data_IF_893892963604
#
_entry.id   IF_893892963604
#
_cell.length_a   1.000
_cell.length_b   1.000
_cell.length_c   1.000
_cell.angle_alpha   90.00
_cell.angle_beta   90.00
_cell.angle_gamma   90.00
#
_symmetry.space_group_name_H-M   'P 1'
#
loop_
_entity.id
_entity.type
_entity.pdbx_description
1 polymer ?
#
# COMPACT_ATOMS: atom_id res chain seq x y z
N UNK A 1 -36.61 -20.50 -10.78
CA UNK A 1 -35.91 -20.08 -9.81
C UNK A 1 -34.13 -19.90 -9.54
N UNK A 2 -33.46 -20.90 -9.94
CA UNK A 2 -32.30 -20.92 -9.95
C UNK A 2 -31.63 -20.05 -10.71
N UNK A 3 -32.09 -20.09 -11.84
CA UNK A 3 -31.57 -19.01 -12.93
C UNK A 3 -31.33 -17.83 -12.64
N UNK A 4 -32.70 -17.46 -11.54
CA UNK A 4 -33.13 -15.43 -11.39
C UNK A 4 -32.26 -15.54 -10.16
N UNK A 5 -31.76 -16.65 -9.17
CA UNK A 5 -30.86 -17.02 -8.05
C UNK A 5 -29.32 -16.38 -9.10
N UNK A 6 -29.44 -16.96 -10.17
CA UNK A 6 -27.88 -16.60 -10.26
C UNK A 6 -27.56 -15.81 -11.07
N UNK A 7 -28.49 -15.08 -12.08
CA UNK A 7 -28.43 -13.38 -12.13
C UNK A 7 -28.53 -12.46 -11.23
N UNK A 8 -29.04 -12.80 -10.05
CA UNK A 8 -28.41 -11.45 -8.85
C UNK A 8 -27.24 -11.83 -8.70
N UNK A 9 -26.95 -12.85 -8.11
CA UNK A 9 -25.86 -13.29 -7.64
C UNK A 9 -24.77 -12.70 -8.63
N UNK A 10 -24.35 -12.72 -10.37
CA UNK A 10 -23.63 -12.16 -11.47
C UNK A 10 -23.99 -10.64 -10.63
N UNK A 11 -25.57 -9.52 -10.97
CA UNK A 11 -25.42 -8.46 -10.67
C UNK A 11 -24.98 -7.86 -9.31
N UNK A 12 -24.73 -8.46 -8.48
CA UNK A 12 -24.02 -8.43 -7.03
C UNK A 12 -22.56 -8.17 -7.12
N UNK A 13 -21.88 -9.68 -7.93
CA UNK A 13 -20.44 -9.51 -8.08
C UNK A 13 -20.08 -8.07 -8.89
N UNK A 14 -21.09 -8.04 -10.38
CA UNK A 14 -20.42 -6.72 -11.21
C UNK A 14 -20.23 -5.31 -10.45
N UNK A 15 -21.63 -5.43 -9.05
CA UNK A 15 -21.19 -4.39 -8.12
C UNK A 15 -20.39 -4.00 -7.12
N UNK A 16 -19.69 -5.16 -6.98
CA UNK A 16 -19.11 -5.24 -6.06
C UNK A 16 -17.53 -4.95 -6.97
N UNK A 17 -17.25 -5.38 -7.95
CA UNK A 17 -16.29 -5.38 -8.97
C UNK A 17 -16.06 -3.74 -8.88
N UNK A 18 -17.34 -3.13 -9.17
CA UNK A 18 -17.23 -1.23 -9.19
C UNK A 18 -16.71 -0.78 -8.23
N UNK A 19 -17.21 -1.29 -7.20
CA UNK A 19 -16.95 -0.90 -5.65
C UNK A 19 -15.04 -0.87 -5.61
N UNK A 20 -14.92 -1.76 -6.09
CA UNK A 20 -13.55 -2.15 -5.76
C UNK A 20 -12.71 -1.03 -7.15
N UNK A 21 -13.06 -1.13 -8.39
CA UNK A 21 -12.82 0.05 -8.77
C UNK A 21 -12.94 1.17 -8.78
N UNK A 22 -13.29 1.43 -8.13
CA UNK A 22 -13.89 3.51 -7.35
C UNK A 22 -13.18 3.36 -6.10
N UNK A 23 -12.48 1.89 -6.02
CA UNK A 23 -11.47 2.03 -4.65
C UNK A 23 -9.92 2.20 -5.72
N UNK A 24 -9.44 1.70 -6.89
CA UNK A 24 -8.67 1.56 -7.37
C UNK A 24 -7.69 0.73 -7.09
N UNK A 25 -8.36 -0.58 -7.10
CA UNK A 25 -7.70 -1.98 -6.16
C UNK A 25 -7.84 -2.81 -7.54
N UNK A 26 -6.48 -3.46 -7.25
CA UNK A 26 -6.63 -4.84 -7.81
C UNK A 26 -7.21 -6.10 -6.89
N UNK A 27 -8.40 -7.15 -7.45
CA UNK A 27 -8.51 -8.36 -6.66
C UNK A 27 -7.64 -8.67 -5.34
N UNK A 28 -6.08 -8.90 -5.81
CA UNK A 28 -5.58 -9.48 -4.67
C UNK A 28 -5.36 -8.46 -3.68
N UNK A 29 -5.11 -6.86 -3.75
CA UNK A 29 -5.29 -6.13 -2.52
C UNK A 29 -6.37 -5.96 -2.08
N UNK A 30 -7.21 -6.29 -3.01
CA UNK A 30 -8.88 -5.91 -2.32
C UNK A 30 -9.03 -7.23 -1.35
N UNK A 31 -8.56 -8.23 -1.33
CA UNK A 31 -9.19 -9.55 -0.97
C UNK A 31 -7.87 -9.01 0.53
N UNK A 32 -6.55 -8.98 0.46
CA UNK A 32 -5.91 -8.58 1.69
C UNK A 32 -6.52 -7.87 2.71
N UNK A 33 -7.02 -6.38 2.02
CA UNK A 33 -7.96 -5.41 2.85
C UNK A 33 -8.90 -5.83 3.29
N UNK A 34 -9.71 -6.72 2.77
CA UNK A 34 -10.93 -7.00 3.23
C UNK A 34 -10.96 -8.39 4.16
N UNK A 35 -10.04 -8.84 4.47
CA UNK A 35 -9.53 -10.53 5.51
C UNK A 35 -10.03 -11.30 4.21
N UNK A 36 -10.24 -11.37 2.90
CA UNK A 36 -10.84 -12.75 2.24
C UNK A 36 -9.79 -13.02 1.34
N UNK A 37 -10.44 -14.22 0.64
CA UNK A 37 -8.87 -15.05 -0.55
C UNK A 37 -9.13 -14.66 -1.43
N UNK A 38 -8.23 -14.42 -2.15
CA UNK A 38 -8.67 -13.96 -3.66
C UNK A 38 -9.46 -14.87 -4.11
N UNK A 39 -9.37 -16.03 -4.41
CA UNK A 39 -10.28 -16.92 -5.12
C UNK A 39 -11.73 -16.69 -4.53
N UNK A 40 -11.87 -16.23 -3.26
CA UNK A 40 -13.25 -15.49 -2.93
C UNK A 40 -13.79 -14.61 -3.97
N UNK A 41 -12.76 -13.11 -3.91
CA UNK A 41 -12.93 -11.87 -4.24
C UNK A 41 -13.59 -12.47 -6.44
N UNK A 42 -12.45 -13.29 -6.83
CA UNK A 42 -12.43 -13.65 -8.00
C UNK A 42 -14.04 -14.60 -8.44
N UNK A 43 -14.48 -15.35 -7.47
CA UNK A 43 -15.62 -16.21 -7.52
C UNK A 43 -16.88 -15.18 -7.63
N UNK A 44 -16.57 -14.05 -6.39
CA UNK A 44 -17.42 -12.63 -6.52
C UNK A 44 -17.73 -11.89 -7.56
N UNK A 45 -16.83 -11.92 -8.66
CA UNK A 45 -16.71 -11.10 -9.96
C UNK A 45 -17.28 -12.02 -10.83
N UNK A 46 -17.47 -13.93 -10.60
CA UNK A 46 -17.92 -14.56 -11.65
C UNK A 46 -19.43 -15.01 -11.00
N UNK A 47 -19.77 -14.32 -9.87
CA UNK A 47 -21.55 -14.70 -9.24
C UNK A 47 -21.41 -16.00 -8.77
N UNK A 48 -20.30 -16.42 -8.46
CA UNK A 48 -20.11 -18.06 -7.50
C UNK A 48 -19.57 -17.47 -6.18
N UNK A 49 -19.65 -19.09 -5.53
CA UNK A 49 -18.46 -19.10 -4.53
C UNK A 49 -18.78 -17.93 -3.19
N UNK A 50 -19.67 -16.85 -2.71
CA UNK A 50 -19.60 -16.71 -1.94
C UNK A 50 -21.35 -16.56 -1.38
N UNK A 51 -21.06 -16.42 0.06
CA UNK A 51 -21.94 -16.54 1.37
C UNK A 51 -22.01 -14.88 1.72
N UNK A 52 -23.29 -15.32 2.33
CA UNK A 52 -23.43 -14.22 3.24
C UNK A 52 -22.64 -13.52 3.84
N UNK A 53 -22.23 -13.80 4.96
CA UNK A 53 -20.51 -13.21 5.48
C UNK A 53 -19.20 -12.95 4.63
N UNK A 54 -19.48 -13.47 3.39
CA UNK A 54 -18.73 -12.55 2.53
C UNK A 54 -18.86 -11.08 2.24
N UNK A 55 -20.28 -10.78 1.42
CA UNK A 55 -21.04 -9.75 1.69
C UNK A 55 -20.96 -8.81 2.65
N UNK A 56 -21.56 -9.33 4.14
CA UNK A 56 -21.16 -8.72 5.64
C UNK A 56 -19.71 -8.14 5.62
N UNK A 57 -18.82 -9.16 5.38
CA UNK A 57 -17.05 -8.19 5.35
C UNK A 57 -17.36 -7.46 4.92
N UNK A 58 -17.55 -7.12 2.81
CA UNK A 58 -17.58 -6.36 2.02
C UNK A 58 -17.88 -5.15 2.72
N UNK A 59 -19.14 -5.49 2.93
CA UNK A 59 -20.16 -3.92 3.44
C UNK A 59 -19.26 -3.88 4.57
N UNK A 60 -18.78 -4.11 5.74
CA UNK A 60 -18.12 -3.95 6.87
C UNK A 60 -17.32 -2.93 6.64
N UNK A 61 -16.14 -3.88 5.44
CA UNK A 61 -14.72 -2.72 4.96
C UNK A 61 -14.97 -1.42 4.38
N UNK A 62 -16.07 -1.65 3.48
CA UNK A 62 -16.00 -0.57 2.09
C UNK A 62 -17.53 0.73 3.52
N UNK A 63 -17.83 0.33 4.35
CA UNK A 63 -19.01 1.41 5.11
C UNK A 63 -20.35 1.19 4.30
N UNK A 64 -20.16 0.53 3.22
CA UNK A 64 -21.42 0.77 2.21
C UNK A 64 -22.33 -0.33 3.17
N UNK A 65 -24.00 0.30 3.80
CA UNK A 65 -24.49 -1.07 4.01
C UNK A 65 -25.55 -1.53 3.16
N UNK A 66 -25.49 -2.57 3.52
CA UNK A 66 -26.80 -4.06 2.62
C UNK A 66 -27.54 -3.62 1.30
N UNK A 67 -27.97 -3.31 1.82
CA UNK A 67 -29.10 -2.31 0.86
C UNK A 67 -28.53 -1.17 -0.14
N UNK A 68 -27.09 -0.53 0.09
CA UNK A 68 -26.62 0.12 -0.96
C UNK A 68 -25.96 -0.98 -1.62
N UNK A 69 -25.19 -1.65 -0.74
CA UNK A 69 -23.95 -2.93 -1.91
C UNK A 69 -24.99 -3.84 -2.58
N UNK A 70 -26.30 -4.18 -2.44
CA UNK A 70 -26.85 -4.83 -3.14
C UNK A 70 -27.92 -4.01 -3.80
N UNK A 71 -27.65 -2.64 -4.29
CA UNK A 71 -28.53 -1.84 -5.34
C UNK A 71 -27.56 -1.78 -6.02
N UNK A 72 -28.17 -3.10 -7.06
CA UNK A 72 -27.73 -3.11 -8.54
C UNK A 72 -28.34 -2.33 -9.05
N UNK A 73 -29.14 -1.53 -9.24
CA UNK A 73 -29.79 -0.88 -9.64
C UNK A 73 -28.93 0.80 -10.19
N UNK A 74 -28.79 1.09 -8.59
CA UNK A 74 -27.99 2.22 -8.46
C UNK A 74 -26.50 2.51 -9.30
N UNK A 75 -25.71 3.26 -10.35
CA UNK A 75 -25.03 3.48 -10.41
C UNK A 75 -23.80 4.57 -9.09
N UNK A 76 -24.80 5.59 -8.96
CA UNK A 76 -24.05 6.42 -8.04
C UNK A 76 -23.14 5.60 -6.67
N UNK A 77 -21.70 6.49 -6.51
CA UNK A 77 -21.26 5.42 -5.84
C UNK A 77 -20.16 7.09 -5.31
N UNK A 78 -20.67 7.55 -3.95
CA UNK A 78 -19.96 8.71 -3.53
C UNK A 78 -18.23 8.19 -3.27
N UNK A 79 -17.47 8.08 -3.95
CA UNK A 79 -15.76 7.85 -4.29
C UNK A 79 -15.25 8.19 -3.45
N UNK A 80 -15.27 9.34 -3.01
CA UNK A 80 -14.72 9.96 -2.10
C UNK A 80 -15.49 10.35 -0.65
N UNK A 81 -16.53 9.67 -0.25
CA UNK A 81 -16.74 8.89 1.10
C UNK A 81 -16.68 7.74 1.09
N UNK A 82 -16.73 6.64 0.09
CA UNK A 82 -16.20 5.06 -0.11
C UNK A 82 -14.42 4.81 0.19
N UNK A 83 -13.94 5.73 0.08
CA UNK A 83 -12.74 5.43 0.03
C UNK A 83 -12.11 6.08 1.49
N UNK A 84 -12.62 7.64 2.01
CA UNK A 84 -12.54 7.48 3.37
C UNK A 84 -12.50 6.59 3.85
N UNK A 85 -13.67 6.14 3.89
CA UNK A 85 -14.75 4.82 5.26
C UNK A 85 -13.77 3.64 5.32
N UNK A 86 -13.72 3.32 3.61
CA UNK A 86 -12.88 2.30 3.50
C UNK A 86 -11.25 2.00 4.45
N UNK A 87 -10.73 3.00 3.97
CA UNK A 87 -9.18 2.90 4.68
C UNK A 87 -9.11 3.99 6.12
N UNK A 88 -10.12 4.04 6.53
CA UNK A 88 -10.86 4.12 7.93
C UNK A 88 -10.87 2.59 8.49
N UNK A 89 -11.54 2.07 8.06
CA UNK A 89 -12.08 0.72 8.39
C UNK A 89 -10.73 -0.29 8.54
N UNK A 90 -9.96 -0.30 7.63
CA UNK A 90 -9.20 -1.05 7.23
C UNK A 90 -8.06 -0.40 8.11
N UNK A 91 -7.79 0.28 8.34
CA UNK A 91 -6.63 0.95 9.64
C UNK A 91 -6.79 0.37 10.44
N UNK A 92 -8.90 0.65 11.33
CA UNK A 92 -9.30 -0.22 12.41
C UNK A 92 -9.31 -1.55 12.22
N UNK A 93 -9.24 -2.14 11.64
CA UNK A 93 -9.56 -3.50 11.68
C UNK A 93 -8.81 -4.53 11.18
N UNK A 94 -8.26 -4.11 10.59
CA UNK A 94 -6.89 -4.49 9.39
C UNK A 94 -5.48 -3.93 9.02
N UNK A 95 -5.03 -3.60 10.63
CA UNK A 95 -4.18 -2.70 10.52
C UNK A 95 -2.25 -3.30 9.76
N UNK A 96 -2.55 -4.28 10.02
CA UNK A 96 -1.26 -5.06 9.03
C UNK A 96 -1.55 -4.56 7.34
N UNK A 97 -2.32 -4.98 7.54
CA UNK A 97 -3.03 -4.74 5.75
C UNK A 97 -2.67 -3.20 5.18
N UNK A 98 -3.60 -2.75 6.28
CA UNK A 98 -3.24 -0.82 6.21
C UNK A 98 -1.97 -0.64 6.12
N UNK A 99 -1.19 -1.01 6.89
CA UNK A 99 0.29 -0.70 7.15
C UNK A 99 1.10 -1.26 5.86
N UNK A 100 1.14 -2.91 5.26
CA UNK A 100 1.53 -2.66 4.04
C UNK A 100 0.95 -2.02 2.73
N UNK A 101 0.00 -1.39 2.85
CA UNK A 101 -0.83 -0.72 1.32
C UNK A 101 -0.47 0.49 0.96
N UNK A 102 -0.88 1.18 2.56
CA UNK A 102 -0.73 2.85 2.88
C UNK A 102 0.44 2.99 3.89
N UNK A 103 1.41 2.32 3.74
CA UNK A 103 3.07 2.70 4.05
C UNK A 103 3.14 2.74 2.44
N UNK A 104 3.42 4.26 2.34
CA UNK A 104 4.68 4.08 1.11
C UNK A 104 5.39 3.35 1.40
N UNK A 105 5.91 2.41 0.56
CA UNK A 105 7.20 1.43 0.87
C UNK A 105 8.57 2.93 0.91
N UNK A 106 8.98 3.02 2.41
CA UNK A 106 9.59 4.53 2.58
C UNK A 106 10.94 3.36 2.00
N UNK A 107 11.54 3.55 0.59
CA UNK A 107 12.25 2.95 0.37
C UNK A 107 13.70 3.55 1.03
N UNK A 108 14.91 3.07 0.50
CA UNK A 108 16.61 3.23 0.95
C UNK A 108 16.73 4.73 0.41
N UNK A 109 16.16 4.47 -0.86
CA UNK A 109 16.54 5.66 -1.71
C UNK A 109 15.71 7.05 -0.86
N UNK A 110 14.56 7.01 -0.43
CA UNK A 110 13.65 8.20 0.04
C UNK A 110 14.13 8.31 1.56
N UNK A 111 14.58 7.48 2.49
CA UNK A 111 15.18 7.73 3.73
C UNK A 111 16.23 8.12 3.23
N UNK A 112 17.24 8.11 2.39
CA UNK A 112 18.70 8.48 2.35
C UNK A 112 18.42 10.19 2.04
N UNK A 113 17.26 10.53 0.88
CA UNK A 113 17.19 11.55 0.36
C UNK A 113 16.48 12.81 2.03
N UNK A 114 15.68 12.13 2.35
CA UNK A 114 15.41 12.73 3.28
C UNK A 114 16.21 12.96 4.62
N UNK A 115 16.93 12.23 5.08
CA UNK A 115 18.45 12.06 5.20
C UNK A 115 19.17 13.53 4.61
N UNK A 116 19.13 13.37 3.52
CA UNK A 116 20.20 14.27 2.70
C UNK A 116 19.87 15.81 2.55
N UNK A 117 18.12 16.10 2.81
CA UNK A 117 17.53 17.09 2.62
C UNK A 117 17.05 17.72 3.93
N UNK A 118 16.64 17.06 4.82
CA UNK A 118 15.69 17.93 5.58
C UNK A 118 16.67 18.12 7.55
N UNK A 119 17.73 16.77 7.00
CA UNK A 119 18.70 16.69 8.58
C UNK A 119 19.86 17.11 8.55
N UNK A 120 20.53 17.71 9.26
CA UNK A 120 22.16 18.22 10.02
C UNK A 120 22.88 17.25 9.73
N UNK A 121 22.93 15.71 9.30
CA UNK A 121 23.30 14.36 9.32
C UNK A 121 24.59 14.65 8.51
N UNK A 122 24.50 14.78 7.40
CA UNK A 122 25.33 14.66 6.34
C UNK A 122 26.62 16.57 6.57
N UNK A 123 26.06 17.46 7.22
CA UNK A 123 26.78 18.33 7.83
C UNK A 123 28.25 17.87 8.26
N UNK A 124 28.55 16.85 8.71
CA UNK A 124 29.77 16.11 8.67
C UNK A 124 30.21 15.09 8.07
N UNK A 125 30.88 14.95 7.77
CA UNK A 125 31.40 13.61 6.03
C UNK A 125 30.85 12.25 6.72
N UNK A 126 30.11 11.39 6.57
CA UNK A 126 29.41 9.78 6.79
C UNK A 126 29.81 9.19 5.78
N UNK A 127 30.62 7.89 6.51
CA UNK A 127 30.58 6.63 5.72
C UNK A 127 29.44 5.93 5.16
N UNK A 128 29.23 5.13 4.38
CA UNK A 128 28.04 4.38 4.00
C UNK A 128 27.55 3.44 5.41
N UNK A 129 28.64 2.76 6.18
CA UNK A 129 28.30 2.25 7.28
C UNK A 129 27.40 3.23 8.23
N UNK A 130 27.88 4.37 8.38
CA UNK A 130 26.99 5.21 9.47
C UNK A 130 25.55 5.64 8.97
N UNK A 131 25.31 5.81 7.33
CA UNK A 131 24.41 6.04 7.00
C UNK A 131 23.30 4.92 6.66
N UNK A 132 24.07 3.64 7.10
CA UNK A 132 23.18 2.49 7.13
C UNK A 132 22.89 2.34 7.94
N UNK A 133 23.61 2.22 9.58
CA UNK A 133 23.65 2.12 10.72
C UNK A 133 22.22 3.09 11.34
N UNK A 134 22.39 4.49 10.78
CA UNK A 134 21.59 5.20 11.13
C UNK A 134 19.90 5.30 10.59
N UNK A 135 19.72 4.90 9.58
CA UNK A 135 18.74 4.31 8.41
C UNK A 135 17.82 3.38 8.86
N UNK A 136 18.68 2.15 9.56
CA UNK A 136 18.41 0.67 10.71
C UNK A 136 17.78 1.18 11.22
N UNK A 137 18.34 2.36 12.45
CA UNK A 137 18.09 2.40 14.03
C UNK A 137 17.12 3.52 13.55
N UNK A 138 16.72 3.89 12.81
CA UNK A 138 15.31 5.17 12.47
C UNK A 138 13.82 4.53 12.08
N UNK A 139 14.03 3.45 11.50
CA UNK A 139 13.10 2.87 10.23
C UNK A 139 12.85 1.10 10.38
N UNK A 140 13.54 0.54 11.42
CA UNK A 140 13.67 -0.85 12.29
C UNK A 140 13.91 -1.82 11.01
N UNK A 141 14.70 -1.31 9.78
CA UNK A 141 14.93 -2.36 8.55
C UNK A 141 16.54 -2.79 8.70
N UNK A 142 16.55 -3.96 8.26
CA UNK A 142 17.35 -4.30 7.84
C UNK A 142 18.30 -3.68 5.97
N UNK A 143 19.33 -3.30 5.80
CA UNK A 143 19.75 -2.85 4.49
C UNK A 143 21.07 -3.63 4.43
N UNK A 144 21.10 -4.06 3.30
CA UNK A 144 22.22 -4.48 2.10
C UNK A 144 23.49 -3.30 1.86
N UNK A 145 24.38 -3.26 2.56
CA UNK A 145 25.15 -1.95 1.86
C UNK A 145 25.21 -1.64 0.74
N UNK A 146 25.42 -2.57 -0.36
CA UNK A 146 24.78 -2.19 -1.74
C UNK A 146 24.18 -1.71 -2.04
N UNK A 147 22.98 -1.78 -1.88
CA UNK A 147 21.20 -0.91 -1.74
C UNK A 147 21.95 0.53 -1.39
N UNK A 148 22.34 0.30 -0.02
CA UNK A 148 22.77 2.09 0.73
C UNK A 148 23.35 2.76 -0.22
N UNK A 149 24.59 2.02 -0.72
CA UNK A 149 25.80 2.42 -1.75
C UNK A 149 25.09 3.19 -2.90
N UNK A 150 24.68 2.85 -3.70
CA UNK A 150 23.31 2.97 -4.96
C UNK A 150 22.73 4.11 -4.66
N UNK A 151 21.58 4.32 -4.00
CA UNK A 151 21.11 5.04 -3.30
C UNK A 151 21.66 6.61 -2.82
N UNK A 152 22.92 5.99 -2.16
CA UNK A 152 23.58 7.37 -1.95
C UNK A 152 24.40 7.88 -3.44
N UNK A 153 24.67 7.36 -4.41
CA UNK A 153 25.57 7.50 -5.63
C UNK A 153 24.68 8.78 -6.47
N UNK A 154 22.83 7.92 -6.52
CA UNK A 154 21.86 8.74 -6.88
C UNK A 154 21.79 10.48 -6.20
N UNK A 155 21.81 10.24 -4.97
CA UNK A 155 21.59 11.51 -4.00
C UNK A 155 22.74 12.25 -4.31
N UNK A 156 24.01 11.81 -4.66
CA UNK A 156 25.52 12.70 -5.44
C UNK A 156 25.09 13.05 -6.76
N UNK A 157 24.46 12.07 -8.04
CA UNK A 157 23.95 12.91 -8.78
C UNK A 157 22.86 14.02 -9.12
N UNK A 158 21.90 13.70 -7.83
CA UNK A 158 21.11 15.07 -7.90
C UNK A 158 21.92 16.01 -6.88
N UNK A 159 23.08 16.08 -7.13
CA UNK A 159 23.42 17.26 -6.21
C UNK A 159 22.49 17.77 -4.78
N UNK A 160 22.39 16.31 -3.63
CA UNK A 160 21.87 16.87 -2.76
C UNK A 160 22.64 16.74 -1.35
N UNK A 161 24.23 15.79 -1.66
CA UNK A 161 24.81 15.55 -1.15
C UNK A 161 26.05 15.43 -2.41
N UNK A 162 27.61 15.54 -1.66
CA UNK A 162 28.71 15.31 -2.46
C UNK A 162 29.67 13.76 -2.44
N UNK A 163 30.66 13.38 -2.47
CA UNK A 163 31.42 12.34 -2.13
C UNK A 163 32.93 12.40 -2.13
N UNK A 164 33.46 12.24 -1.15
CA UNK A 164 34.53 12.05 -1.25
C UNK A 164 35.61 11.01 -1.04
N UNK A 165 36.75 10.87 -1.65
CA UNK A 165 37.52 9.59 -1.36
C UNK A 165 38.46 9.68 0.10
N UNK A 166 38.21 8.32 0.93
CA UNK A 166 38.70 8.36 1.83
C UNK A 166 40.03 7.14 1.75
N UNK A 167 39.56 6.23 0.57
CA UNK A 167 40.78 5.65 0.56
C UNK A 167 40.65 4.78 -0.90
N UNK A 168 40.86 3.38 -1.10
CA UNK A 168 41.22 2.89 -2.23
C UNK A 168 39.71 2.64 -3.02
N UNK A 169 39.11 1.79 -1.71
CA UNK A 169 37.64 1.49 -2.02
C UNK A 169 36.26 2.25 -1.15
N UNK A 170 37.04 2.97 0.03
CA UNK A 170 36.05 3.93 1.25
C UNK A 170 35.57 5.79 0.49
N UNK A 171 34.94 5.62 0.87
CA UNK A 171 33.88 6.91 0.91
C UNK A 171 33.20 7.64 1.44
N UNK A 172 33.29 8.64 1.34
CA UNK A 172 32.56 9.84 2.47
C UNK A 172 31.68 10.85 1.81
N UNK A 173 30.40 10.54 2.56
CA UNK A 173 29.76 11.63 1.76
C UNK A 173 29.50 12.69 3.01
N UNK A 174 28.51 14.10 2.50
CA UNK A 174 28.63 15.54 3.03
C UNK A 174 28.13 16.40 2.27
N UNK A 175 27.31 17.24 2.79
CA UNK A 175 26.43 18.60 2.04
C UNK A 175 27.74 19.97 1.14
#
# INVERSE_FOLDING_TARGET
MERYIQEQKKKIGQRIQKIMAALDLEPAQFAVLTKLTVNTVLNIGAGKGFNSNTILNISFYTGLPLNELLNVSSNSLDRKQLNKTFWLNVKTYNASAYKKFNQKRFTIVEAIRELAKNTSFFDIPKTTGEVRNKIAKDHSISLESSAVSQALLDCVKEKLIKKDKLGLRNFQYHK
#
